data_IF_223643428631
#
_entry.id   IF_223643428631
#
_cell.length_a   1.000
_cell.length_b   1.000
_cell.length_c   1.000
_cell.angle_alpha   90.00
_cell.angle_beta   90.00
_cell.angle_gamma   90.00
#
_symmetry.space_group_name_H-M   'P 1'
#
loop_
_entity.id
_entity.type
_entity.pdbx_description
1 polymer ?
#
# COMPACT_ATOMS: atom_id res chain seq x y z
N UNK A 1 19.44 47.34 46.52
CA UNK A 1 19.64 45.27 46.52
C UNK A 1 18.52 45.23 44.94
N UNK A 2 19.21 44.89 44.36
CA UNK A 2 18.37 44.52 43.06
C UNK A 2 18.03 42.89 42.94
N UNK A 3 17.38 42.48 43.24
CA UNK A 3 16.36 41.32 43.37
C UNK A 3 16.10 40.86 41.44
N UNK A 4 16.83 40.36 40.83
CA UNK A 4 17.07 39.76 39.56
C UNK A 4 16.08 38.92 39.71
N UNK A 5 14.58 39.05 39.34
CA UNK A 5 13.65 38.09 39.27
C UNK A 5 13.64 37.28 37.92
N UNK A 6 14.55 36.19 37.59
CA UNK A 6 14.62 35.57 36.08
C UNK A 6 13.22 34.84 35.75
N UNK A 7 12.54 35.11 34.87
CA UNK A 7 11.21 34.64 34.68
C UNK A 7 11.74 33.41 34.31
N UNK A 8 11.58 32.43 34.49
CA UNK A 8 11.96 30.89 33.06
C UNK A 8 10.45 30.88 32.85
N UNK A 9 10.55 31.29 31.29
CA UNK A 9 9.80 31.20 30.08
C UNK A 9 9.95 29.57 29.85
N UNK A 10 9.13 29.07 30.38
CA UNK A 10 9.04 27.82 30.14
C UNK A 10 8.63 27.45 28.61
N UNK A 11 9.63 27.30 27.68
CA UNK A 11 8.64 27.33 26.52
C UNK A 11 8.12 26.13 26.30
N UNK A 12 6.80 25.63 26.81
CA UNK A 12 5.91 25.06 26.32
C UNK A 12 6.09 24.39 24.80
N UNK A 13 7.23 23.72 24.25
CA UNK A 13 6.96 23.05 23.12
C UNK A 13 5.49 21.86 23.29
N UNK A 14 4.57 22.60 22.81
CA UNK A 14 3.63 21.76 22.71
C UNK A 14 3.85 21.07 21.03
N UNK A 15 4.83 19.84 21.06
CA UNK A 15 5.10 19.17 20.49
C UNK A 15 3.89 18.60 18.77
N UNK A 16 4.39 19.48 17.65
CA UNK A 16 2.57 19.52 17.17
C UNK A 16 2.52 17.92 16.54
N UNK A 17 1.58 17.25 17.46
CA UNK A 17 0.83 15.64 16.64
C UNK A 17 0.26 16.41 15.29
N UNK A 18 1.17 16.18 14.60
CA UNK A 18 1.11 16.23 13.17
C UNK A 18 -0.27 15.01 13.29
N UNK A 19 -1.37 15.65 12.78
CA UNK A 19 -2.22 14.43 12.24
C UNK A 19 -2.03 13.53 11.64
N UNK A 20 -1.43 12.28 12.11
CA UNK A 20 -0.86 11.32 11.38
C UNK A 20 -2.06 10.80 10.50
N UNK A 21 -2.42 10.49 9.31
CA UNK A 21 -3.19 10.13 8.46
C UNK A 21 -3.12 8.32 8.82
N UNK A 22 -4.13 7.39 8.66
CA UNK A 22 -4.20 6.50 8.64
C UNK A 22 -2.89 5.78 8.37
N UNK A 23 -2.84 4.81 8.81
CA UNK A 23 -1.47 4.13 8.10
C UNK A 23 -1.76 2.86 7.19
N UNK A 24 -1.22 2.73 6.08
CA UNK A 24 -1.69 1.55 4.94
C UNK A 24 -0.50 0.80 5.63
N UNK A 25 -0.75 -0.45 5.92
CA UNK A 25 0.05 -1.69 6.15
C UNK A 25 0.73 -1.70 4.43
N UNK A 26 1.76 -2.92 4.39
CA UNK A 26 2.02 -3.24 3.23
C UNK A 26 0.77 -3.72 2.40
N UNK A 27 0.56 -4.97 3.13
CA UNK A 27 -0.35 -5.80 2.38
C UNK A 27 -1.91 -5.21 1.98
N UNK A 28 -2.17 -4.06 2.48
CA UNK A 28 -3.33 -3.10 2.14
C UNK A 28 -2.73 -2.54 0.32
N UNK A 29 -1.69 -1.83 0.90
CA UNK A 29 -1.21 -0.87 -0.55
C UNK A 29 -0.65 -2.37 -1.61
N UNK A 30 -0.47 -3.38 -1.49
CA UNK A 30 -0.12 -4.69 -2.42
C UNK A 30 -1.80 -5.12 -3.16
N UNK A 31 -2.95 -5.02 -1.99
CA UNK A 31 -3.96 -5.19 -2.61
C UNK A 31 -5.07 -3.76 -3.05
N UNK A 32 -4.52 -3.14 -2.73
CA UNK A 32 -5.22 -2.19 -3.92
C UNK A 32 -4.42 -2.02 -4.67
N UNK A 33 -2.99 -2.08 -4.94
CA UNK A 33 -2.55 -2.17 -6.49
C UNK A 33 -3.34 -3.34 -7.07
N UNK A 34 -2.95 -4.34 -6.44
CA UNK A 34 -4.01 -6.06 -7.48
C UNK A 34 -5.51 -5.73 -7.84
N UNK A 35 -6.12 -4.86 -6.73
CA UNK A 35 -7.68 -4.65 -6.95
C UNK A 35 -7.42 -3.94 -8.55
N UNK A 36 -7.01 -2.97 -8.50
CA UNK A 36 -6.93 -1.95 -9.91
C UNK A 36 -6.53 -2.69 -11.14
N UNK A 37 -5.39 -3.57 -11.10
CA UNK A 37 -4.85 -4.63 -11.89
C UNK A 37 -5.37 -5.81 -12.50
N UNK A 38 -6.63 -6.25 -11.04
CA UNK A 38 -6.79 -7.27 -12.01
C UNK A 38 -8.53 -7.18 -11.69
N UNK A 39 -9.19 -6.20 -11.25
CA UNK A 39 -10.37 -5.82 -11.17
C UNK A 39 -11.38 -6.39 -9.83
N UNK A 40 -10.80 -6.49 -8.98
CA UNK A 40 -10.92 -7.30 -7.69
C UNK A 40 -11.20 -6.22 -6.62
N UNK A 41 -11.86 -6.62 -5.91
CA UNK A 41 -12.49 -6.03 -4.36
C UNK A 41 -11.45 -6.41 -3.80
N UNK A 42 -10.89 -4.92 -2.79
CA UNK A 42 -10.05 -5.30 -1.66
C UNK A 42 -10.87 -6.31 -0.61
N UNK A 43 -11.79 -6.25 -0.52
CA UNK A 43 -12.61 -6.49 0.81
C UNK A 43 -12.46 -8.22 0.30
N UNK A 44 -12.27 -8.81 -0.90
CA UNK A 44 -12.22 -10.42 -1.61
C UNK A 44 -10.44 -10.86 -0.80
N UNK A 45 -9.49 -9.82 -0.47
CA UNK A 45 -8.62 -10.50 -0.77
C UNK A 45 -8.18 -10.64 0.93
N UNK A 46 -7.35 -11.74 1.06
CA UNK A 46 -6.65 -12.11 2.48
C UNK A 46 -5.19 -11.74 2.27
N UNK A 47 -4.76 -11.29 3.33
CA UNK A 47 -3.26 -10.77 3.86
C UNK A 47 -2.81 -12.21 3.91
N UNK A 48 -1.64 -12.83 3.44
CA UNK A 48 -0.44 -13.64 3.72
C UNK A 48 0.35 -13.57 5.17
N UNK A 49 1.11 -12.29 4.35
CA UNK A 49 2.06 -11.80 5.07
C UNK A 49 2.51 -9.95 4.96
N UNK A 50 3.28 -9.40 5.57
CA UNK A 50 3.54 -8.72 5.18
C UNK A 50 4.45 -8.11 4.32
N UNK A 51 6.09 -8.55 4.99
CA UNK A 51 6.97 -8.39 5.02
C UNK A 51 7.54 -9.81 3.69
N UNK A 52 7.79 -9.45 2.30
CA UNK A 52 7.45 -9.10 1.44
C UNK A 52 5.83 -8.90 1.83
N UNK A 53 5.10 -8.10 1.35
CA UNK A 53 3.45 -8.04 1.31
C UNK A 53 3.13 -9.35 0.17
N UNK A 54 2.19 -10.35 0.79
CA UNK A 54 1.63 -11.41 -0.07
C UNK A 54 -0.11 -11.45 0.13
N UNK A 55 -0.66 -11.37 -1.07
CA UNK A 55 -1.91 -11.62 -1.05
C UNK A 55 -2.56 -12.66 -1.48
N UNK A 56 -4.12 -13.06 -0.79
CA UNK A 56 -4.41 -13.88 -2.20
C UNK A 56 -6.20 -13.94 -1.97
N UNK A 57 -6.74 -13.99 -3.15
CA UNK A 57 -8.41 -14.11 -3.09
C UNK A 57 -8.25 -15.43 -4.09
N UNK A 58 -10.01 -15.67 -3.50
CA UNK A 58 -10.71 -16.32 -4.31
C UNK A 58 -11.89 -16.22 -4.74
N UNK A 59 -11.91 -16.85 -6.35
CA UNK A 59 -12.74 -16.64 -7.21
C UNK A 59 -14.35 -17.10 -6.67
N UNK A 60 -15.12 -17.19 -7.39
CA UNK A 60 -16.86 -17.58 -7.44
C UNK A 60 -16.44 -19.10 -8.13
N UNK A 61 -15.68 -19.34 -9.06
CA UNK A 61 -15.69 -20.63 -9.35
C UNK A 61 -14.45 -21.94 -8.76
N UNK A 62 -13.92 -21.43 -7.58
CA UNK A 62 -13.06 -22.23 -6.84
C UNK A 62 -11.52 -21.88 -6.57
N UNK A 63 -11.17 -21.13 -7.83
CA UNK A 63 -10.08 -20.99 -8.12
C UNK A 63 -9.11 -19.66 -7.09
N UNK A 64 -8.15 -19.74 -6.69
CA UNK A 64 -7.35 -19.19 -6.15
C UNK A 64 -5.87 -18.43 -6.51
N UNK A 65 -6.00 -16.85 -6.29
CA UNK A 65 -5.06 -16.96 -6.74
C UNK A 65 -4.07 -15.71 -5.85
N UNK A 66 -3.03 -16.16 -5.90
CA UNK A 66 -1.62 -15.32 -4.93
C UNK A 66 -0.70 -14.77 -5.72
N UNK A 67 -0.67 -13.37 -5.02
CA UNK A 67 0.45 -12.54 -5.67
C UNK A 67 1.46 -11.80 -4.16
N UNK A 68 2.55 -11.63 -4.73
CA UNK A 68 3.33 -10.90 -4.19
C UNK A 68 3.61 -9.26 -4.49
N UNK A 69 3.94 -8.52 -3.61
CA UNK A 69 4.74 -7.07 -4.02
C UNK A 69 5.66 -6.69 -3.27
N UNK A 70 6.27 -5.82 -4.02
CA UNK A 70 7.80 -5.17 -3.88
C UNK A 70 7.43 -3.73 -3.99
N UNK A 71 7.28 -3.11 -2.38
CA UNK A 71 7.00 -1.38 -2.57
C UNK A 71 8.47 -0.63 -2.70
N UNK A 72 8.72 -0.33 -3.21
CA UNK A 72 10.19 0.65 -4.08
C UNK A 72 9.80 2.08 -4.43
N UNK A 73 10.36 2.69 -3.56
CA UNK A 73 10.07 3.97 -4.12
C UNK A 73 8.75 4.81 -4.53
N UNK A 74 7.60 4.33 -3.71
CA UNK A 74 6.68 4.64 -4.32
C UNK A 74 5.62 3.77 -5.66
N UNK A 75 6.56 3.26 -5.36
CA UNK A 75 6.18 2.01 -6.85
C UNK A 75 5.28 0.76 -6.34
N UNK A 76 4.83 -0.12 -7.23
CA UNK A 76 4.11 -1.14 -6.63
C UNK A 76 4.55 -1.76 -7.70
N UNK A 77 5.60 -3.33 -7.39
CA UNK A 77 5.70 -4.32 -7.89
C UNK A 77 5.18 -5.41 -7.77
N UNK A 78 4.80 -6.28 -8.46
CA UNK A 78 4.18 -7.37 -8.50
C UNK A 78 4.43 -8.70 -9.19
N UNK A 79 4.12 -9.58 -8.66
CA UNK A 79 4.76 -10.97 -9.22
C UNK A 79 3.08 -12.00 -9.22
N UNK A 80 3.10 -12.60 -9.62
CA UNK A 80 1.81 -14.29 -9.80
C UNK A 80 2.48 -15.31 -9.42
N UNK A 81 1.76 -16.04 -8.27
CA UNK A 81 1.61 -17.43 -8.05
C UNK A 81 1.17 -18.60 -8.87
N UNK A 82 2.38 -19.47 -9.82
CA UNK A 82 1.52 -20.18 -10.75
C UNK A 82 1.23 -21.94 -9.94
N UNK A 83 0.06 -22.03 -9.15
CA UNK A 83 0.03 -23.23 -8.72
C UNK A 83 0.24 -24.23 -9.42
N UNK A 84 0.06 -24.94 -10.57
CA UNK A 84 0.12 -25.28 -11.53
C UNK A 84 2.05 -25.97 -11.86
N UNK A 85 2.53 -24.95 -11.71
CA UNK A 85 4.02 -25.34 -11.80
C UNK A 85 4.75 -25.27 -10.35
N UNK A 86 3.97 -24.48 -9.04
CA UNK A 86 4.47 -24.04 -7.49
C UNK A 86 5.69 -23.05 -7.69
N UNK A 87 5.53 -22.41 -8.94
CA UNK A 87 6.77 -21.27 -9.17
C UNK A 87 5.99 -19.76 -9.24
N UNK A 88 6.94 -18.73 -8.87
CA UNK A 88 6.76 -17.63 -8.91
C UNK A 88 6.85 -16.74 -10.22
N UNK A 89 6.05 -16.23 -10.88
CA UNK A 89 6.46 -15.56 -12.01
C UNK A 89 7.25 -14.51 -12.15
N UNK A 90 7.39 -14.00 -12.57
CA UNK A 90 8.55 -12.35 -12.91
C UNK A 90 8.13 -11.24 -12.13
N UNK A 91 8.93 -10.55 -11.60
CA UNK A 91 8.26 -9.22 -11.14
C UNK A 91 8.37 -7.92 -12.42
N UNK A 92 6.63 -7.91 -12.52
CA UNK A 92 5.74 -6.89 -12.98
C UNK A 92 6.70 -5.62 -13.27
N UNK A 93 7.91 -5.22 -13.72
CA UNK A 93 8.70 -4.13 -13.98
C UNK A 93 9.05 -3.74 -15.16
N UNK A 94 8.89 -4.57 -15.75
CA UNK A 94 9.19 -4.17 -17.64
C UNK A 94 8.37 -3.42 -18.37
N UNK A 95 8.69 -2.18 -17.86
CA UNK A 95 7.33 -1.72 -17.90
C UNK A 95 7.91 -1.03 -19.92
N UNK A 96 9.24 -1.00 -20.22
CA UNK A 96 9.15 -1.27 -22.00
C UNK A 96 8.14 -1.83 -22.47
N UNK A 97 8.49 -3.35 -21.85
CA UNK A 97 7.87 -4.53 -22.64
C UNK A 97 6.47 -4.69 -22.19
N UNK A 98 5.33 -3.04 -21.81
CA UNK A 98 4.09 -3.70 -21.53
C UNK A 98 3.38 -3.81 -20.34
N UNK A 99 4.66 -4.22 -19.17
CA UNK A 99 3.81 -3.70 -18.08
C UNK A 99 3.64 -2.74 -17.60
N UNK A 100 2.19 -2.45 -16.97
CA UNK A 100 1.78 -1.52 -15.98
C UNK A 100 2.74 -0.64 -15.13
N UNK A 101 2.68 0.28 -15.37
CA UNK A 101 3.79 1.19 -14.02
C UNK A 101 2.83 1.59 -12.83
N UNK A 102 2.61 1.17 -11.41
CA UNK A 102 2.03 1.28 -10.43
C UNK A 102 2.37 2.21 -9.57
N UNK A 103 2.19 3.04 -9.09
CA UNK A 103 2.32 3.72 -8.27
C UNK A 103 1.54 4.39 -7.05
N UNK A 104 2.17 4.50 -6.09
CA UNK A 104 0.85 4.80 -4.92
C UNK A 104 1.13 6.12 -3.82
N UNK A 105 0.54 7.09 -3.26
CA UNK A 105 1.04 7.96 -2.27
C UNK A 105 -0.18 7.97 -1.48
N UNK A 106 0.18 8.38 -0.17
CA UNK A 106 -0.81 8.28 1.15
C UNK A 106 -0.77 9.82 1.51
N UNK A 107 -2.24 10.09 1.74
CA UNK A 107 -2.37 11.39 1.76
C UNK A 107 -3.58 11.80 2.75
N UNK A 108 -3.20 12.32 4.15
CA UNK A 108 -4.33 11.95 5.11
C UNK A 108 -4.78 10.37 5.35
N UNK A 109 -5.64 9.75 5.66
CA UNK A 109 -6.59 9.14 5.66
C UNK A 109 -7.11 7.98 4.53
N UNK A 110 -6.04 8.86 3.12
CA UNK A 110 -6.50 8.40 1.58
C UNK A 110 -5.31 7.24 1.44
N UNK A 111 -5.53 6.52 0.54
CA UNK A 111 -4.67 5.86 -0.46
C UNK A 111 -4.77 5.87 -1.40
N UNK A 112 -4.30 6.27 -2.43
CA UNK A 112 -4.42 6.69 -3.84
C UNK A 112 -3.19 5.66 -4.54
N UNK A 113 -3.68 4.75 -5.59
CA UNK A 113 -3.11 3.82 -6.36
C UNK A 113 -3.07 4.82 -7.95
N UNK A 114 -2.16 5.12 -9.07
CA UNK A 114 -2.30 5.35 -10.16
C UNK A 114 -1.99 4.37 -11.03
N UNK A 115 -2.40 3.53 -11.66
CA UNK A 115 -1.59 2.51 -12.44
C UNK A 115 -2.36 3.13 -14.33
N UNK A 116 -0.70 2.96 -15.04
CA UNK A 116 -0.63 3.67 -16.19
C UNK A 116 -1.67 3.38 -17.52
N UNK A 117 -2.14 1.70 -16.70
CA UNK A 117 -2.88 1.41 -18.24
C UNK A 117 -4.33 1.57 -18.10
N UNK A 118 -4.82 0.77 -16.27
CA UNK A 118 -6.25 0.93 -15.76
C UNK A 118 -6.58 1.94 -15.55
N UNK A 119 -5.88 3.46 -14.50
CA UNK A 119 -6.23 4.33 -14.12
C UNK A 119 -6.17 4.00 -12.81
N UNK A 120 -6.69 5.26 -12.16
CA UNK A 120 -6.51 5.55 -10.65
C UNK A 120 -7.29 5.29 -9.96
N UNK A 121 -7.93 4.93 -8.27
CA UNK A 121 -8.57 4.65 -7.64
C UNK A 121 -7.99 5.48 -5.80
N UNK A 122 -8.39 6.06 -5.12
CA UNK A 122 -8.68 6.10 -3.73
C UNK A 122 -9.27 5.37 -2.72
N UNK A 123 -8.49 4.92 -1.99
CA UNK A 123 -8.97 3.61 -0.77
C UNK A 123 -8.64 4.73 0.71
N UNK A 124 -9.64 4.36 1.40
CA UNK A 124 -9.94 4.75 2.71
C UNK A 124 -10.12 3.25 3.55
N UNK A 125 -9.60 3.14 5.22
CA UNK A 125 -9.25 1.91 5.85
C UNK A 125 -10.10 1.26 5.79
N UNK A 126 -11.32 1.78 5.87
CA UNK A 126 -12.60 0.95 5.43
C UNK A 126 -12.78 0.09 4.33
N UNK A 127 -11.92 0.18 3.17
CA UNK A 127 -12.35 -0.45 2.40
C UNK A 127 -11.42 -1.50 2.43
N UNK A 128 -10.85 -2.28 3.27
CA UNK A 128 -9.96 -3.55 3.55
C UNK A 128 -10.12 -4.18 4.24
#
# INVERSE_FOLDING_TARGET
MNRLRFAIVALSILGACSAQGAEFTPSEICKAAISIEMGRKTKSMKTIQQTPPEISYRRDDGDSFKYRCKLVGGMVVWRTYFADTGEWGRWREQYADGDAMTSYTVSGDKLTITNDQSGAATFSKKDF
#
